data_IF_585190846589
#
_entry.id   IF_585190846589
#
_cell.length_a   1.000
_cell.length_b   1.000
_cell.length_c   1.000
_cell.angle_alpha   90.00
_cell.angle_beta   90.00
_cell.angle_gamma   90.00
#
_symmetry.space_group_name_H-M   'P 1'
#
loop_
_entity.id
_entity.type
_entity.pdbx_description
1 polymer ?
#
# COMPACT_ATOMS: atom_id res chain seq x y z
N UNK A 1 4.69 22.33 -19.02
CA UNK A 1 4.76 20.85 -19.99
C UNK A 1 4.39 19.85 -18.56
N UNK A 2 3.14 19.28 -19.08
CA UNK A 2 2.45 17.94 -18.24
C UNK A 2 2.98 16.65 -18.49
N UNK A 3 3.92 16.35 -17.59
CA UNK A 3 4.80 14.53 -18.01
C UNK A 3 3.22 13.78 -17.33
N UNK A 4 2.49 13.53 -18.73
CA UNK A 4 1.07 12.72 -18.53
C UNK A 4 2.26 11.31 -18.62
N UNK A 5 2.49 10.42 -17.65
CA UNK A 5 2.61 8.93 -17.87
C UNK A 5 3.25 8.53 -16.38
N UNK A 6 2.30 8.22 -16.05
CA UNK A 6 2.40 7.03 -14.78
C UNK A 6 1.77 6.07 -15.91
N UNK A 7 2.79 5.14 -16.59
CA UNK A 7 2.85 3.90 -16.73
C UNK A 7 2.78 2.93 -15.90
N UNK A 8 1.88 2.49 -14.88
CA UNK A 8 1.74 1.88 -13.64
C UNK A 8 1.16 0.62 -14.91
N UNK A 9 1.20 -0.75 -14.80
CA UNK A 9 0.55 -1.70 -14.69
C UNK A 9 -0.25 -1.92 -13.99
N UNK A 10 -1.13 -1.48 -14.26
CA UNK A 10 -2.91 -1.60 -13.67
C UNK A 10 -3.05 -3.07 -13.67
N UNK A 11 -2.31 -4.04 -14.20
CA UNK A 11 -2.39 -5.88 -13.94
C UNK A 11 -1.85 -5.96 -12.18
N UNK A 12 -0.43 -5.74 -12.67
CA UNK A 12 0.39 -5.79 -11.59
C UNK A 12 -0.01 -5.53 -10.30
N UNK A 13 -0.49 -4.10 -10.24
CA UNK A 13 -0.51 -3.36 -9.51
C UNK A 13 -2.02 -3.97 -8.36
N UNK A 14 -2.98 -4.20 -9.09
CA UNK A 14 -4.43 -5.37 -8.82
C UNK A 14 -4.18 -6.46 -8.78
N UNK A 15 -3.06 -7.14 -8.99
CA UNK A 15 -3.23 -8.42 -8.71
C UNK A 15 -2.33 -8.34 -7.15
N UNK A 16 -1.86 -7.66 -6.66
CA UNK A 16 -0.72 -7.36 -5.36
C UNK A 16 -1.52 -6.83 -4.33
N UNK A 17 -2.70 -5.79 -5.00
CA UNK A 17 -3.53 -5.13 -4.06
C UNK A 17 -4.73 -6.48 -3.84
N UNK A 18 -5.05 -6.88 -4.07
CA UNK A 18 -6.10 -8.39 -4.19
C UNK A 18 -5.23 -9.53 -3.69
N UNK A 19 -4.04 -9.70 -3.65
CA UNK A 19 -3.62 -10.45 -2.63
C UNK A 19 -3.63 -10.04 -1.22
N UNK A 20 -3.18 -8.94 -1.07
CA UNK A 20 -3.29 -8.12 0.23
C UNK A 20 -3.88 -8.41 0.99
N UNK A 21 -5.31 -7.63 0.81
CA UNK A 21 -6.62 -7.77 0.60
C UNK A 21 -6.92 -9.00 1.04
N UNK A 22 -6.75 -10.71 0.52
CA UNK A 22 -6.92 -11.75 1.04
C UNK A 22 -6.22 -12.14 2.07
N UNK A 23 -4.67 -11.78 2.36
CA UNK A 23 -4.02 -11.91 3.03
C UNK A 23 -4.28 -11.44 4.40
N UNK A 24 -5.03 -9.86 4.66
CA UNK A 24 -5.37 -9.31 5.42
C UNK A 24 -6.36 -9.75 6.17
N UNK A 25 -7.58 -10.36 5.12
CA UNK A 25 -8.63 -10.25 5.40
C UNK A 25 -8.81 -11.72 5.89
N UNK A 26 -7.97 -12.75 6.08
CA UNK A 26 -7.76 -14.19 6.59
C UNK A 26 -7.32 -14.16 7.79
N UNK A 27 -7.31 -13.20 9.21
CA UNK A 27 -7.38 -12.75 9.82
C UNK A 27 -7.18 -13.92 10.44
N UNK A 28 -6.12 -14.34 11.40
CA UNK A 28 -6.62 -15.69 12.57
C UNK A 28 -7.45 -15.10 13.63
N UNK A 29 -8.72 -15.55 13.71
CA UNK A 29 -9.69 -15.50 14.81
C UNK A 29 -9.15 -14.73 16.13
N UNK A 30 -8.71 -13.76 16.44
CA UNK A 30 -8.04 -13.19 18.25
C UNK A 30 -9.10 -12.33 17.97
N UNK A 31 -9.54 -12.28 19.52
CA UNK A 31 -10.65 -12.06 20.47
C UNK A 31 -10.69 -10.63 20.61
N UNK A 32 -9.61 -9.90 20.27
CA UNK A 32 -9.79 -8.42 20.66
C UNK A 32 -9.16 -7.51 19.53
N UNK A 33 -9.71 -6.29 19.67
CA UNK A 33 -10.13 -5.06 18.59
C UNK A 33 -8.21 -4.99 18.36
N UNK A 34 -7.78 -4.83 19.31
CA UNK A 34 -5.84 -5.04 19.04
C UNK A 34 -5.50 -5.45 18.01
N UNK A 35 -5.80 -6.91 17.31
CA UNK A 35 -5.40 -7.31 16.08
C UNK A 35 -5.55 -7.31 15.12
N UNK A 36 -6.56 -6.57 14.27
CA UNK A 36 -6.34 -5.87 12.93
C UNK A 36 -5.10 -5.11 12.67
N UNK A 37 -4.99 -4.19 13.94
CA UNK A 37 -4.10 -2.76 13.48
C UNK A 37 -2.54 -3.75 13.61
N UNK A 38 -2.27 -4.79 15.13
CA UNK A 38 -0.96 -5.32 14.87
C UNK A 38 -0.49 -6.40 13.32
N UNK A 39 -1.78 -6.67 12.84
CA UNK A 39 -1.73 -7.81 11.68
C UNK A 39 -1.22 -6.94 10.70
N UNK A 40 -2.14 -5.82 10.50
CA UNK A 40 -1.73 -4.84 9.11
C UNK A 40 -0.21 -4.34 9.31
N UNK A 41 0.28 -4.22 11.00
CA UNK A 41 1.43 -3.46 11.03
C UNK A 41 2.65 -4.64 10.64
N UNK A 42 2.08 -5.91 10.78
CA UNK A 42 3.53 -7.20 10.51
C UNK A 42 3.63 -7.12 8.52
N UNK A 43 2.58 -6.59 8.20
CA UNK A 43 2.85 -6.44 6.23
C UNK A 43 3.70 -5.18 6.28
N UNK A 44 3.45 -4.31 6.82
CA UNK A 44 4.31 -2.56 6.69
C UNK A 44 6.06 -3.35 6.21
N UNK A 45 6.71 -4.06 6.37
CA UNK A 45 7.95 -4.60 5.59
C UNK A 45 7.53 -4.81 4.48
N UNK A 46 6.42 -5.15 3.56
CA UNK A 46 6.47 -5.82 2.23
C UNK A 46 6.49 -4.73 1.45
N UNK A 47 6.07 -3.56 2.11
CA UNK A 47 6.32 -2.16 1.33
C UNK A 47 7.82 -1.62 1.35
N UNK A 48 8.69 -1.71 2.17
CA UNK A 48 9.61 -1.77 2.11
C UNK A 48 10.56 -2.44 1.38
N UNK A 49 10.17 -3.66 1.32
CA UNK A 49 10.58 -4.39 0.63
C UNK A 49 10.83 -3.97 -1.06
N UNK A 50 9.53 -3.74 -1.27
CA UNK A 50 9.07 -4.02 -2.37
C UNK A 50 9.84 -2.37 -3.09
N UNK A 51 10.22 -1.35 -2.61
CA UNK A 51 10.80 -0.07 -2.07
C UNK A 51 12.28 -0.50 -2.70
N UNK A 52 12.97 -1.30 -1.91
CA UNK A 52 14.02 -1.62 -2.17
C UNK A 52 14.71 -2.74 -3.51
N UNK A 53 13.32 -2.66 -4.12
CA UNK A 53 13.37 -3.69 -5.08
C UNK A 53 12.86 -2.87 -6.57
N UNK A 54 12.99 -1.64 -5.87
CA UNK A 54 12.30 -0.76 -7.07
C UNK A 54 11.39 -0.85 -7.97
N UNK A 55 10.49 -1.95 -6.87
CA UNK A 55 8.83 -2.54 -7.24
C UNK A 55 7.70 -1.11 -6.42
N UNK A 56 7.95 -0.13 -7.38
CA UNK A 56 6.74 0.85 -6.60
C UNK A 56 5.25 0.98 -6.51
N UNK A 57 4.88 -0.07 -8.11
CA UNK A 57 3.72 -0.32 -7.84
C UNK A 57 3.50 -1.99 -7.07
N UNK A 58 4.03 -2.47 -6.79
CA UNK A 58 3.73 -3.29 -5.67
C UNK A 58 3.57 -2.75 -4.15
N UNK A 59 4.49 -1.73 -3.85
CA UNK A 59 4.45 -0.85 -2.66
C UNK A 59 3.53 -0.24 -2.37
N UNK A 60 2.77 0.66 -3.66
CA UNK A 60 1.89 1.19 -4.15
C UNK A 60 0.82 0.22 -2.85
N UNK A 61 0.35 -0.60 -4.09
CA UNK A 61 -0.93 -1.51 -3.61
C UNK A 61 -0.60 -2.41 -2.38
N UNK A 62 0.29 -2.19 -1.74
CA UNK A 62 0.48 -2.87 -0.71
C UNK A 62 -0.11 -1.79 0.26
N UNK A 63 0.42 -0.72 0.40
CA UNK A 63 0.23 0.65 1.22
C UNK A 63 -1.36 0.79 1.08
N UNK A 64 -1.94 0.37 -0.11
CA UNK A 64 -3.51 1.46 -0.39
C UNK A 64 -4.47 0.02 0.60
N UNK A 65 -3.88 -1.29 0.25
CA UNK A 65 -4.92 -2.34 0.84
C UNK A 65 -4.93 -2.38 2.15
N UNK A 66 -3.66 -2.16 3.05
CA UNK A 66 -3.36 -1.96 4.45
C UNK A 66 -4.46 -0.97 4.73
N UNK A 67 -4.30 0.46 4.04
CA UNK A 67 -5.16 1.24 3.92
C UNK A 67 -6.36 1.16 4.15
N UNK A 68 -6.91 0.10 2.90
CA UNK A 68 -8.59 0.11 3.11
C UNK A 68 -9.15 -1.22 3.92
N UNK A 69 -8.46 -2.12 4.26
CA UNK A 69 -8.08 -3.16 5.46
C UNK A 69 -8.48 -2.12 6.92
N UNK A 70 -7.55 -1.22 7.22
CA UNK A 70 -7.80 -0.84 8.56
C UNK A 70 -8.91 0.20 8.36
N UNK A 71 -9.65 1.00 7.55
CA UNK A 71 -10.44 1.68 7.39
C UNK A 71 -11.85 0.88 7.78
N UNK A 72 -11.79 -0.28 7.37
CA UNK A 72 -12.90 -1.58 7.75
C UNK A 72 -13.50 -1.18 9.85
N UNK A 73 -12.40 -1.16 10.20
CA UNK A 73 -12.18 -1.10 11.61
C UNK A 73 -12.77 0.42 12.14
N UNK A 74 -12.49 1.78 11.28
CA UNK A 74 -12.34 3.02 11.79
C UNK A 74 -13.64 3.58 11.81
N UNK A 75 -14.10 4.60 12.29
CA UNK A 75 -15.36 5.52 12.35
C UNK A 75 -14.61 6.62 11.29
N UNK A 76 -16.17 7.19 10.73
CA UNK A 76 -15.76 7.90 9.41
C UNK A 76 -14.76 8.83 9.70
N UNK A 77 -14.85 9.67 10.93
CA UNK A 77 -13.99 10.85 11.28
C UNK A 77 -12.53 10.72 11.79
N UNK A 78 -12.27 8.97 11.51
CA UNK A 78 -10.69 8.69 11.91
C UNK A 78 -10.11 8.03 10.82
N UNK A 79 -11.28 7.77 9.46
CA UNK A 79 -10.75 6.91 8.96
C UNK A 79 -9.29 7.74 7.98
N UNK A 80 -8.44 6.91 7.65
CA UNK A 80 -6.66 7.41 6.87
C UNK A 80 -7.00 7.65 5.26
N UNK A 81 -6.89 9.04 5.39
CA UNK A 81 -7.21 10.09 4.20
C UNK A 81 -5.59 9.63 3.79
N UNK A 82 -5.83 10.14 2.28
CA UNK A 82 -4.79 10.00 1.15
C UNK A 82 -3.70 10.75 1.65
N UNK A 83 -4.21 11.80 2.22
CA UNK A 83 -3.47 13.15 2.53
C UNK A 83 -2.49 12.71 4.12
N UNK A 84 -3.14 11.45 4.92
CA UNK A 84 -2.40 11.28 6.31
C UNK A 84 -1.46 9.95 5.79
N UNK A 85 -1.17 9.58 4.46
CA UNK A 85 -0.23 8.94 4.20
C UNK A 85 0.94 9.12 3.17
N UNK A 86 2.29 8.83 3.56
CA UNK A 86 3.04 9.46 3.32
C UNK A 86 3.10 8.64 1.67
N UNK A 87 3.55 9.82 0.34
CA UNK A 87 3.60 10.00 -1.18
C UNK A 87 4.75 8.55 -1.06
N UNK A 88 4.54 7.42 -1.56
CA UNK A 88 5.79 6.71 -2.49
C UNK A 88 6.02 7.40 -3.75
N UNK A 89 7.48 7.32 -3.93
CA UNK A 89 7.80 7.44 -5.40
C UNK A 89 7.29 6.85 -6.40
N UNK A 90 6.73 8.12 -7.42
CA UNK A 90 5.95 7.33 -8.71
C UNK A 90 7.61 6.62 -9.50
N UNK A 91 6.99 5.40 -10.05
CA UNK A 91 8.16 4.30 -10.65
C UNK A 91 8.64 5.22 -11.51
N UNK A 92 8.10 6.73 -12.80
CA UNK A 92 8.74 7.29 -13.53
C UNK A 92 9.68 8.71 -12.86
N UNK A 93 9.78 8.99 -11.40
CA UNK A 93 10.64 10.02 -10.35
C UNK A 93 11.61 9.34 -10.85
N UNK A 94 11.96 7.89 -10.05
CA UNK A 94 12.93 7.74 -9.58
C UNK A 94 13.95 7.32 -10.65
N UNK A 95 13.79 7.07 -11.94
CA UNK A 95 14.26 6.94 -13.24
C UNK A 95 14.64 8.33 -13.59
N UNK A 96 13.87 9.49 -13.13
CA UNK A 96 14.94 11.05 -13.23
C UNK A 96 15.95 11.41 -12.38
N UNK A 97 15.53 11.01 -11.48
CA UNK A 97 17.24 11.19 -9.79
C UNK A 97 18.44 10.51 -10.49
N UNK A 98 18.09 9.24 -11.02
CA UNK A 98 19.40 8.53 -11.35
C UNK A 98 20.19 9.38 -12.86
N UNK A 99 19.14 9.58 -13.57
CA UNK A 99 20.13 10.20 -14.98
C UNK A 99 20.39 11.53 -15.07
N UNK A 100 20.11 12.42 -13.54
CA UNK A 100 20.52 13.79 -13.04
C UNK A 100 22.11 13.80 -12.28
#
# INVERSE_FOLDING_TARGET
MAIKNSNWDKKHYQEIYDFMIATLSSVPWCSNVKCPFEWAKSKLPLITMSIEKEDYEAAQATKDAIKNFLNRFLDDENKITNEATLKLPTAGQHLREKLS
#
